data_IF_840191415161
#
_entry.id   IF_840191415161
#
_cell.length_a   1.000
_cell.length_b   1.000
_cell.length_c   1.000
_cell.angle_alpha   90.00
_cell.angle_beta   90.00
_cell.angle_gamma   90.00
#
_symmetry.space_group_name_H-M   'P 1'
#
loop_
_entity.id
_entity.type
_entity.pdbx_description
1 polymer ?
#
# COMPACT_ATOMS: atom_id res chain seq x y z
N UNK A 1 2.53 5.66 -47.58
CA UNK A 1 2.71 5.12 -45.97
C UNK A 1 2.71 5.56 -45.04
N UNK A 2 1.85 6.04 -44.39
CA UNK A 2 1.31 7.05 -43.11
C UNK A 2 1.79 6.79 -41.89
N UNK A 3 2.70 7.06 -41.21
CA UNK A 3 2.86 7.07 -39.98
C UNK A 3 2.18 8.45 -39.45
N UNK A 4 1.08 8.11 -38.92
CA UNK A 4 0.55 8.86 -38.11
C UNK A 4 0.12 8.02 -36.82
N UNK A 5 0.86 8.26 -35.40
CA UNK A 5 0.04 8.40 -34.40
C UNK A 5 1.13 9.25 -33.54
N UNK A 6 0.84 10.34 -33.49
CA UNK A 6 1.73 11.17 -32.12
C UNK A 6 0.68 11.10 -30.91
N UNK A 7 1.06 11.19 -29.80
CA UNK A 7 0.49 11.71 -28.60
C UNK A 7 -0.85 11.13 -28.07
N UNK A 8 -0.93 10.06 -27.27
CA UNK A 8 -1.85 9.62 -26.31
C UNK A 8 -1.09 10.29 -25.09
N UNK A 9 -0.72 11.73 -24.91
CA UNK A 9 -0.77 12.40 -23.87
C UNK A 9 -2.10 13.37 -23.47
N UNK A 10 -3.01 13.28 -22.87
CA UNK A 10 -3.81 13.66 -22.13
C UNK A 10 -5.03 12.65 -21.07
N UNK A 11 -4.63 12.79 -19.69
CA UNK A 11 -5.74 12.89 -18.82
C UNK A 11 -5.86 11.45 -18.05
N UNK A 12 -4.67 11.10 -17.94
CA UNK A 12 -4.88 10.06 -16.44
C UNK A 12 -4.73 10.75 -14.90
N UNK A 13 -5.84 11.29 -14.70
CA UNK A 13 -5.98 11.67 -13.26
C UNK A 13 -4.49 11.08 -11.42
N UNK A 14 -3.98 12.05 -11.10
CA UNK A 14 -3.56 11.81 -10.10
C UNK A 14 -3.76 10.11 -9.43
N UNK A 15 -2.97 8.87 -10.39
CA UNK A 15 -2.67 7.44 -9.57
C UNK A 15 -1.65 7.42 -9.74
N UNK A 16 -0.32 7.60 -9.23
CA UNK A 16 0.91 6.90 -9.51
C UNK A 16 0.63 5.61 -9.38
N UNK A 17 1.30 4.84 -10.04
CA UNK A 17 1.59 3.32 -9.98
C UNK A 17 2.32 3.00 -9.03
N UNK A 18 2.08 2.09 -7.84
CA UNK A 18 2.38 1.96 -6.95
C UNK A 18 3.05 0.47 -7.36
N UNK A 19 4.33 0.30 -7.47
CA UNK A 19 4.63 -1.17 -7.64
C UNK A 19 5.22 -1.66 -6.26
N UNK A 20 4.60 -2.42 -5.87
CA UNK A 20 5.27 -3.45 -4.42
C UNK A 20 5.56 -4.63 -4.83
N UNK A 21 7.04 -5.17 -4.76
CA UNK A 21 7.24 -6.35 -4.60
C UNK A 21 6.40 -7.46 -3.98
N UNK A 22 6.72 -8.86 -4.14
CA UNK A 22 5.92 -9.97 -3.46
C UNK A 22 5.93 -10.11 -1.94
N UNK A 23 7.24 -9.23 -1.42
CA UNK A 23 7.49 -9.52 0.09
C UNK A 23 6.78 -8.15 0.65
N UNK A 24 7.22 -6.93 -0.27
CA UNK A 24 6.32 -5.60 0.21
C UNK A 24 4.95 -6.31 0.44
N UNK A 25 4.12 -6.50 -0.24
CA UNK A 25 2.44 -7.16 -0.26
C UNK A 25 2.43 -8.17 0.68
N UNK A 26 3.52 -9.09 0.89
CA UNK A 26 3.33 -10.06 2.16
C UNK A 26 3.35 -9.45 3.24
N UNK A 27 4.24 -7.98 3.85
CA UNK A 27 4.32 -7.42 4.81
C UNK A 27 2.83 -6.58 4.93
N UNK A 28 3.02 -5.83 3.98
CA UNK A 28 1.74 -5.05 4.11
C UNK A 28 0.19 -6.01 4.16
N UNK A 29 -0.02 -6.96 3.84
CA UNK A 29 -0.98 -7.80 4.48
C UNK A 29 -0.91 -8.44 5.75
N UNK A 30 0.57 -8.78 6.46
CA UNK A 30 0.60 -9.39 7.54
C UNK A 30 0.32 -8.24 8.53
N UNK A 31 0.53 -6.78 8.10
CA UNK A 31 0.25 -5.86 8.87
C UNK A 31 -1.39 -5.34 8.90
N UNK A 32 -2.17 -5.43 7.83
CA UNK A 32 -3.64 -5.82 7.86
C UNK A 32 -4.36 -6.86 8.41
N UNK A 33 -3.85 -7.49 8.76
CA UNK A 33 -4.27 -8.41 9.63
C UNK A 33 -3.90 -8.66 10.91
N UNK A 34 -2.68 -8.20 11.32
CA UNK A 34 -2.70 -7.34 12.85
C UNK A 34 -3.55 -6.12 13.20
N UNK A 35 -3.75 -5.46 12.48
CA UNK A 35 -4.56 -4.48 12.66
C UNK A 35 -6.32 -4.56 12.59
N UNK A 36 -6.52 -5.30 11.93
CA UNK A 36 -7.65 -5.53 11.80
C UNK A 36 -8.34 -6.49 12.87
N UNK A 37 -7.31 -7.36 14.05
CA UNK A 37 -7.85 -7.80 15.02
C UNK A 37 -7.71 -6.93 16.25
N UNK A 38 -7.53 -5.76 16.22
CA UNK A 38 -7.99 -4.77 16.85
C UNK A 38 -9.44 -3.86 16.93
N UNK A 39 -10.08 -4.43 15.87
CA UNK A 39 -11.67 -3.69 15.38
C UNK A 39 -12.34 -4.58 16.00
N UNK A 40 -13.27 -4.56 16.89
CA UNK A 40 -14.37 -5.37 16.98
C UNK A 40 -16.11 -5.30 16.78
N UNK A 41 -16.10 -4.06 15.55
CA UNK A 41 -16.94 -3.64 14.39
C UNK A 41 -16.66 -4.15 12.90
N UNK A 42 -16.74 -5.25 12.08
CA UNK A 42 -16.63 -4.86 10.35
C UNK A 42 -17.03 -3.60 9.90
N UNK A 43 -18.26 -2.95 10.76
CA UNK A 43 -18.64 -1.76 10.04
C UNK A 43 -18.12 -0.64 10.99
N UNK A 44 -16.68 -0.96 11.19
CA UNK A 44 -15.66 0.61 11.61
C UNK A 44 -15.16 1.02 9.93
N UNK A 45 -15.31 2.69 9.94
CA UNK A 45 -14.88 3.06 8.84
C UNK A 45 -13.50 2.82 8.81
N UNK A 46 -12.92 2.77 9.36
CA UNK A 46 -10.98 2.36 9.68
C UNK A 46 -10.86 0.79 9.19
N UNK A 47 -11.95 -0.27 9.66
CA UNK A 47 -11.80 -1.40 9.02
C UNK A 47 -12.07 -1.73 7.77
N UNK A 48 -12.75 -0.76 7.06
CA UNK A 48 -13.64 -0.87 5.90
C UNK A 48 -12.48 -0.65 4.98
N UNK A 49 -11.46 0.91 5.20
CA UNK A 49 -10.47 1.02 4.84
C UNK A 49 -9.43 0.24 4.44
N UNK A 50 -8.89 -0.80 5.46
CA UNK A 50 -8.43 -1.66 5.17
C UNK A 50 -8.56 -3.07 4.84
N UNK A 51 -9.75 -3.26 4.74
CA UNK A 51 -10.20 -4.15 3.39
C UNK A 51 -10.18 -3.81 2.16
N UNK A 52 -10.40 -2.20 2.01
CA UNK A 52 -10.24 -1.66 0.49
C UNK A 52 -8.69 -2.03 0.15
N UNK A 53 -8.20 -1.55 1.24
CA UNK A 53 -5.99 -1.48 1.09
C UNK A 53 -6.07 -2.94 0.40
N UNK A 54 -6.59 -3.78 1.23
CA UNK A 54 -5.82 -5.44 1.65
C UNK A 54 -6.55 -6.14 -0.33
N UNK A 55 -7.66 -5.35 -0.49
CA UNK A 55 -8.44 -6.02 -2.33
C UNK A 55 -7.13 -4.80 -3.13
N UNK A 56 -7.10 -3.96 -3.13
CA UNK A 56 -6.14 -3.56 -3.94
C UNK A 56 -4.54 -4.31 -4.14
N UNK A 57 -4.09 -4.29 -2.95
CA UNK A 57 -3.02 -5.09 -3.00
C UNK A 57 -2.50 -6.17 -3.51
N UNK A 58 -3.94 -6.97 -3.84
CA UNK A 58 -3.86 -8.31 -4.53
C UNK A 58 -3.72 -8.41 -5.82
N UNK A 59 -4.11 -6.95 -6.61
CA UNK A 59 -3.76 -7.46 -7.58
C UNK A 59 -2.13 -6.40 -8.21
N UNK A 60 -2.21 -6.60 -9.66
CA UNK A 60 -0.46 -6.82 -10.07
C UNK A 60 -0.46 -5.40 -10.07
N UNK A 61 -1.00 -4.29 -10.71
CA UNK A 61 -0.90 -3.31 -9.98
C UNK A 61 -1.57 -2.09 -9.07
N UNK A 62 -0.61 -1.60 -8.29
CA UNK A 62 -1.98 -0.92 -6.68
C UNK A 62 -2.34 0.19 -7.34
N UNK A 63 -3.33 0.39 -7.31
CA UNK A 63 -3.62 1.61 -7.49
C UNK A 63 -4.32 2.39 -5.45
N UNK A 64 -3.40 2.82 -4.75
CA UNK A 64 -3.55 3.58 -3.49
C UNK A 64 -3.97 5.09 -3.63
N UNK A 65 -4.98 5.03 -2.72
CA UNK A 65 -4.79 6.97 -2.21
C UNK A 65 -3.32 7.49 -1.55
N UNK A 66 -3.00 8.34 -1.20
CA UNK A 66 -2.75 9.10 -0.41
C UNK A 66 -2.69 8.74 1.24
N UNK A 67 -3.84 9.05 1.48
CA UNK A 67 -4.38 8.35 2.63
C UNK A 67 -4.63 7.26 3.33
N UNK A 68 -4.45 6.12 1.86
CA UNK A 68 -4.23 4.87 2.08
C UNK A 68 -3.12 4.35 2.49
N UNK A 69 -1.78 5.29 1.75
CA UNK A 69 -0.52 5.48 1.61
C UNK A 69 -0.17 5.22 3.36
N UNK A 70 -0.55 6.33 3.94
CA UNK A 70 -0.47 7.04 5.23
C UNK A 70 -0.91 5.73 6.19
N UNK A 71 -2.13 5.25 5.51
CA UNK A 71 -2.69 4.55 6.60
C UNK A 71 -1.97 2.83 7.06
N UNK A 72 -1.39 2.73 5.42
CA UNK A 72 -0.04 1.56 5.75
C UNK A 72 0.93 1.76 6.81
N UNK A 73 1.43 2.58 6.85
CA UNK A 73 2.44 3.22 6.74
C UNK A 73 2.81 2.65 8.32
N UNK A 74 1.49 4.17 8.78
CA UNK A 74 1.18 3.67 10.35
C UNK A 74 0.51 1.80 10.68
N UNK A 75 0.45 1.35 10.11
CA UNK A 75 -0.13 -0.09 10.67
C UNK A 75 0.96 -1.27 10.29
N UNK A 76 2.25 -0.94 9.52
CA UNK A 76 3.59 -1.82 9.50
C UNK A 76 4.37 -1.66 10.75
N UNK A 77 4.90 -0.42 11.12
CA UNK A 77 5.22 -0.64 12.76
C UNK A 77 5.26 -1.86 13.47
N UNK A 78 3.57 -2.08 13.89
CA UNK A 78 3.80 -3.50 14.55
C UNK A 78 4.12 -4.46 14.13
N UNK A 79 4.65 -5.10 13.13
CA UNK A 79 5.53 -5.78 12.79
C UNK A 79 6.76 -5.48 13.74
N UNK A 80 7.63 -4.67 13.41
CA UNK A 80 8.92 -4.89 14.61
C UNK A 80 8.90 -5.28 15.52
N UNK A 81 7.58 -5.52 16.26
CA UNK A 81 7.08 -6.25 17.26
C UNK A 81 7.72 -8.16 17.12
N UNK A 82 7.62 -8.38 16.10
CA UNK A 82 7.51 -9.74 15.71
C UNK A 82 9.11 -10.06 14.83
N UNK A 83 10.30 -9.94 15.68
CA UNK A 83 11.39 -9.99 15.27
C UNK A 83 11.82 -11.45 14.35
N UNK A 84 11.44 -12.63 15.35
CA UNK A 84 11.22 -14.03 14.73
C UNK A 84 10.67 -14.42 14.06
N UNK A 85 9.40 -13.75 13.37
CA UNK A 85 8.55 -13.52 11.71
C UNK A 85 9.55 -13.03 11.11
N UNK A 86 9.33 -11.57 11.07
CA UNK A 86 9.78 -10.81 9.93
C UNK A 86 10.93 -10.12 9.75
N UNK A 87 12.01 -10.28 8.99
CA UNK A 87 12.87 -8.92 8.94
C UNK A 87 12.53 -7.56 8.82
N UNK A 88 13.26 -6.93 10.12
CA UNK A 88 13.24 -5.51 10.61
C UNK A 88 13.83 -4.72 8.99
N UNK A 89 14.94 -5.38 8.88
CA UNK A 89 15.25 -4.95 7.63
C UNK A 89 14.24 -4.46 6.36
N UNK A 90 13.91 -5.23 6.05
CA UNK A 90 12.62 -5.45 4.86
C UNK A 90 11.32 -4.29 5.21
N UNK A 91 11.04 -4.36 6.70
CA UNK A 91 10.30 -3.44 7.20
C UNK A 91 10.08 -2.16 6.77
N UNK A 92 11.69 -2.09 7.51
CA UNK A 92 12.23 -0.33 7.26
C UNK A 92 12.74 0.02 5.91
N UNK A 93 12.17 -0.47 4.99
CA UNK A 93 12.88 -0.06 3.26
C UNK A 93 11.74 -0.16 2.81
N UNK A 94 10.33 -0.78 3.19
CA UNK A 94 8.72 -0.70 3.19
C UNK A 94 8.37 0.50 3.57
N UNK A 95 9.00 0.74 4.90
CA UNK A 95 8.36 2.05 5.75
C UNK A 95 9.12 3.39 4.77
N UNK A 96 10.23 3.24 4.58
CA UNK A 96 10.89 3.95 3.79
C UNK A 96 9.94 4.32 2.61
N UNK A 97 10.07 3.67 1.81
CA UNK A 97 9.44 3.49 0.45
C UNK A 97 8.07 4.48 0.95
N UNK A 98 7.49 4.07 1.88
CA UNK A 98 5.71 4.24 1.86
C UNK A 98 5.62 5.82 2.47
N UNK A 99 6.58 6.00 3.49
CA UNK A 99 6.62 7.46 3.34
C UNK A 99 7.32 8.51 2.11
N UNK A 100 8.24 7.92 1.26
CA UNK A 100 8.39 8.64 -0.10
C UNK A 100 7.27 9.26 -0.78
N UNK A 101 6.03 8.43 -0.64
CA UNK A 101 4.84 8.20 -1.80
C UNK A 101 3.87 9.47 -0.75
N UNK A 102 4.05 9.57 0.63
CA UNK A 102 3.51 10.55 1.36
C UNK A 102 3.78 11.88 1.19
N UNK A 103 5.17 11.91 0.93
CA UNK A 103 6.02 13.26 1.27
C UNK A 103 5.91 14.11 -0.03
N UNK A 104 5.46 13.34 -1.32
CA UNK A 104 5.35 14.00 -2.90
C UNK A 104 4.32 15.21 -2.71
N UNK A 105 4.69 16.37 -2.93
CA UNK A 105 3.76 17.49 -3.18
C UNK A 105 2.76 16.89 -3.84
#
# INVERSE_FOLDING_TARGET
MFRNFIILIKIKKRYMSLVFDTKEKELILAAINIAKQNYDDKKDSDYLELVEIEDEIKFENVFLSRKQISNIESITGPLLDFPKKYQQMEIYDLETKLNEYVELP
#
